data_IF_084772680092
#
_entry.id   IF_084772680092
#
_cell.length_a   1.000
_cell.length_b   1.000
_cell.length_c   1.000
_cell.angle_alpha   90.00
_cell.angle_beta   90.00
_cell.angle_gamma   90.00
#
_symmetry.space_group_name_H-M   'P 1'
#
loop_
_entity.id
_entity.type
_entity.pdbx_description
1 polymer ?
#
# COMPACT_ATOMS: atom_id res chain seq x y z
N UNK A 1 91.61 -7.96 -42.91
CA UNK A 1 91.28 -7.05 -41.30
C UNK A 1 89.44 -6.82 -41.77
N UNK A 2 89.23 -6.85 -40.47
CA UNK A 2 87.82 -6.82 -39.70
C UNK A 2 87.10 -7.88 -39.72
N UNK A 3 87.08 -8.37 -38.31
CA UNK A 3 86.17 -9.54 -37.84
C UNK A 3 84.88 -8.90 -38.28
N UNK A 4 83.34 -9.44 -38.54
CA UNK A 4 82.42 -8.92 -38.35
C UNK A 4 81.61 -10.41 -36.91
N UNK A 5 81.15 -10.18 -35.72
CA UNK A 5 80.52 -10.65 -34.99
C UNK A 5 79.19 -10.29 -35.41
N UNK A 6 78.39 -11.78 -35.78
CA UNK A 6 77.09 -11.56 -36.04
C UNK A 6 76.41 -12.08 -34.27
N UNK A 7 75.83 -10.81 -34.58
CA UNK A 7 75.05 -10.85 -32.54
C UNK A 7 73.63 -11.81 -32.72
N UNK A 8 73.36 -12.65 -32.52
CA UNK A 8 71.83 -13.77 -32.60
C UNK A 8 71.31 -12.75 -31.18
N UNK A 9 69.88 -12.62 -31.51
CA UNK A 9 68.59 -11.73 -30.48
C UNK A 9 68.07 -13.01 -30.68
N UNK A 10 67.95 -13.19 -29.42
CA UNK A 10 66.25 -14.32 -28.84
C UNK A 10 65.49 -13.31 -28.70
N UNK A 11 64.52 -13.22 -29.51
CA UNK A 11 62.93 -12.90 -29.22
C UNK A 11 62.28 -13.75 -27.86
N UNK A 12 62.75 -13.43 -26.76
CA UNK A 12 62.05 -14.36 -25.81
C UNK A 12 60.28 -13.40 -25.56
N UNK A 13 59.50 -14.36 -26.27
CA UNK A 13 57.85 -13.76 -26.00
C UNK A 13 57.21 -14.16 -24.66
N UNK A 14 57.21 -13.00 -23.96
CA UNK A 14 56.55 -12.79 -23.30
C UNK A 14 55.26 -13.01 -23.20
N UNK A 15 54.39 -13.89 -22.95
CA UNK A 15 53.00 -14.32 -22.62
C UNK A 15 52.69 -13.21 -21.86
N UNK A 16 52.37 -12.32 -22.06
CA UNK A 16 51.25 -11.22 -21.08
C UNK A 16 50.17 -11.89 -20.91
N UNK A 17 49.89 -12.80 -19.81
CA UNK A 17 48.24 -13.30 -19.49
C UNK A 17 47.96 -11.97 -18.88
N UNK A 18 46.83 -11.44 -19.57
CA UNK A 18 45.76 -10.44 -19.27
C UNK A 18 44.58 -10.75 -18.52
N UNK A 19 45.12 -10.79 -17.02
CA UNK A 19 44.34 -11.27 -16.01
C UNK A 19 42.89 -9.84 -16.20
N UNK A 20 41.96 -10.39 -17.01
CA UNK A 20 40.69 -9.24 -16.84
C UNK A 20 40.24 -9.65 -15.51
N UNK A 21 40.22 -8.52 -14.95
CA UNK A 21 39.38 -8.51 -13.45
C UNK A 21 38.31 -8.65 -13.71
N UNK A 22 37.76 -9.97 -12.81
CA UNK A 22 36.46 -10.27 -13.18
C UNK A 22 35.59 -9.20 -12.51
N UNK A 23 34.75 -8.09 -13.16
CA UNK A 23 33.90 -7.66 -12.96
C UNK A 23 33.13 -8.16 -11.74
N UNK A 24 33.34 -7.60 -10.41
CA UNK A 24 32.53 -8.01 -9.20
C UNK A 24 31.41 -7.08 -9.63
N UNK A 25 30.25 -8.40 -10.07
CA UNK A 25 28.86 -8.51 -10.16
C UNK A 25 28.23 -7.58 -9.27
N UNK A 26 27.99 -6.53 -9.47
CA UNK A 26 27.07 -5.33 -8.33
C UNK A 26 25.76 -6.13 -7.92
N UNK A 27 25.50 -6.71 -6.73
CA UNK A 27 24.59 -7.51 -6.21
C UNK A 27 24.04 -6.34 -5.60
N UNK A 28 22.64 -6.90 -5.55
CA UNK A 28 21.63 -6.01 -4.91
C UNK A 28 21.53 -7.12 -3.71
N UNK A 29 20.89 -5.60 -2.35
CA UNK A 29 20.91 -5.84 -1.25
C UNK A 29 19.08 -5.90 -0.58
N UNK A 30 18.66 -6.36 -0.29
CA UNK A 30 17.26 -7.21 -0.46
C UNK A 30 16.90 -6.79 1.26
N UNK A 31 16.94 -5.60 2.30
CA UNK A 31 16.84 -5.77 3.32
C UNK A 31 15.70 -6.33 4.06
N UNK A 32 15.98 -6.79 5.28
CA UNK A 32 15.10 -7.28 6.56
C UNK A 32 13.92 -6.41 6.37
N UNK A 33 14.32 -5.34 6.82
CA UNK A 33 13.62 -4.11 7.54
C UNK A 33 12.75 -3.74 6.72
N UNK A 34 13.22 -3.09 4.95
CA UNK A 34 12.03 -2.88 4.06
C UNK A 34 11.02 -3.98 3.25
N UNK A 35 11.98 -5.07 3.16
CA UNK A 35 11.20 -6.15 2.13
C UNK A 35 11.29 -7.68 3.08
N UNK A 36 10.78 -7.78 4.40
CA UNK A 36 10.10 -8.88 4.97
C UNK A 36 9.09 -8.48 5.80
N UNK A 37 8.48 -9.58 5.72
CA UNK A 37 7.13 -10.00 6.22
C UNK A 37 7.33 -11.84 7.21
N UNK A 38 6.48 -11.37 8.44
CA UNK A 38 6.50 -12.71 9.33
C UNK A 38 4.77 -13.10 8.71
N UNK A 39 5.10 -14.04 7.81
CA UNK A 39 3.86 -14.50 7.07
C UNK A 39 2.93 -15.59 8.07
N UNK A 40 3.62 -16.19 8.66
CA UNK A 40 3.06 -17.42 9.66
C UNK A 40 3.92 -17.30 10.89
N UNK A 41 3.45 -17.73 12.22
CA UNK A 41 3.74 -17.61 13.50
C UNK A 41 3.52 -16.49 14.35
N UNK A 42 3.80 -16.22 15.63
CA UNK A 42 3.03 -15.10 16.38
C UNK A 42 4.02 -14.75 17.55
N UNK A 43 4.79 -15.21 17.58
CA UNK A 43 6.11 -15.06 18.72
C UNK A 43 7.19 -13.75 18.00
N UNK A 44 7.50 -14.52 16.54
CA UNK A 44 8.93 -13.41 16.07
C UNK A 44 8.20 -12.21 15.48
N UNK A 45 9.15 -11.20 15.59
CA UNK A 45 9.10 -9.63 14.80
C UNK A 45 9.87 -9.28 13.98
N UNK A 46 9.62 -8.66 12.91
CA UNK A 46 11.27 -7.56 12.85
C UNK A 46 11.03 -6.80 13.52
N UNK A 47 12.15 -5.86 14.15
CA UNK A 47 12.78 -5.07 14.82
C UNK A 47 12.95 -3.70 13.79
N UNK A 48 12.72 -3.08 13.81
CA UNK A 48 12.80 -1.64 12.76
C UNK A 48 13.82 -0.95 12.51
N UNK A 49 13.40 -0.76 13.83
CA UNK A 49 15.04 0.29 14.16
C UNK A 49 16.44 -0.46 13.90
N UNK A 50 16.77 -2.05 14.04
CA UNK A 50 17.80 -2.97 14.37
C UNK A 50 17.85 -3.48 12.91
N UNK A 51 17.06 -3.47 12.17
CA UNK A 51 16.56 -4.40 10.73
C UNK A 51 17.48 -6.04 11.32
N UNK A 52 16.55 -6.15 12.58
CA UNK A 52 17.04 -7.69 13.20
C UNK A 52 15.50 -8.25 13.23
N UNK A 53 15.42 -10.02 13.21
CA UNK A 53 14.32 -11.00 13.50
C UNK A 53 14.28 -11.11 15.01
N UNK A 54 13.60 -11.08 15.95
CA UNK A 54 13.41 -10.79 17.34
C UNK A 54 12.42 -12.11 17.86
N UNK A 55 12.98 -12.81 18.74
CA UNK A 55 11.85 -13.59 18.98
C UNK A 55 11.63 -15.12 18.44
N UNK A 56 12.35 -15.15 17.52
CA UNK A 56 12.42 -16.52 16.52
C UNK A 56 12.61 -17.72 17.04
N UNK A 57 11.96 -18.39 17.78
CA UNK A 57 12.05 -19.61 18.79
C UNK A 57 11.35 -20.67 18.27
N UNK A 58 9.93 -20.53 17.17
CA UNK A 58 9.57 -21.27 17.02
C UNK A 58 9.51 -21.76 15.74
N UNK A 59 9.01 -23.34 15.09
CA UNK A 59 9.10 -23.60 13.58
C UNK A 59 8.49 -23.15 12.71
N UNK A 60 6.91 -22.87 13.28
CA UNK A 60 5.99 -22.43 12.52
C UNK A 60 6.13 -20.94 11.96
N UNK A 61 7.10 -20.16 13.01
CA UNK A 61 7.36 -18.80 12.14
C UNK A 61 8.23 -18.94 10.72
N UNK A 62 7.58 -18.48 9.79
CA UNK A 62 7.82 -18.14 8.05
C UNK A 62 8.39 -16.54 8.15
N UNK A 63 9.58 -16.19 8.05
CA UNK A 63 9.80 -15.03 7.63
C UNK A 63 10.05 -14.93 5.87
N UNK A 64 9.23 -14.14 5.20
CA UNK A 64 9.23 -14.40 3.82
C UNK A 64 9.75 -13.16 3.55
N UNK A 65 10.30 -13.17 2.72
CA UNK A 65 11.42 -11.68 1.98
C UNK A 65 11.06 -11.67 0.51
N UNK A 66 10.56 -10.44 -0.07
CA UNK A 66 9.54 -9.96 -1.49
C UNK A 66 10.76 -8.97 -1.96
N UNK A 67 10.93 -9.19 -3.42
CA UNK A 67 11.65 -8.36 -4.24
C UNK A 67 11.38 -8.64 -5.73
N UNK A 68 11.77 -7.56 -6.68
CA UNK A 68 10.70 -7.84 -7.97
C UNK A 68 12.34 -7.99 -8.84
N UNK A 69 12.58 -8.84 -9.91
CA UNK A 69 13.64 -9.28 -10.65
C UNK A 69 13.07 -8.73 -11.92
N UNK A 70 14.17 -8.16 -12.76
CA UNK A 70 13.82 -7.00 -14.22
C UNK A 70 13.92 -7.93 -14.96
N UNK A 71 14.49 -9.13 -15.69
CA UNK A 71 14.61 -10.05 -16.13
C UNK A 71 14.96 -11.27 -15.89
N UNK A 72 14.21 -12.39 -16.81
CA UNK A 72 14.79 -13.77 -17.00
C UNK A 72 16.08 -14.34 -16.59
N UNK A 73 16.62 -15.02 -16.10
CA UNK A 73 18.27 -15.67 -16.13
C UNK A 73 18.55 -16.44 -15.04
N UNK A 74 19.91 -16.61 -14.95
CA UNK A 74 20.66 -17.09 -13.76
C UNK A 74 20.71 -16.20 -12.24
N UNK A 75 20.24 -16.43 -11.30
CA UNK A 75 20.59 -15.91 -9.97
C UNK A 75 21.04 -16.25 -9.02
N UNK A 76 21.77 -15.21 -8.63
CA UNK A 76 22.57 -15.81 -7.28
C UNK A 76 22.14 -15.37 -5.93
N UNK A 77 22.05 -16.10 -5.07
CA UNK A 77 21.49 -15.72 -3.76
C UNK A 77 22.40 -16.21 -2.48
N UNK A 78 22.72 -14.62 -1.67
CA UNK A 78 23.40 -15.36 -0.71
C UNK A 78 22.85 -15.00 0.84
N UNK A 79 22.73 -14.54 2.08
CA UNK A 79 22.49 -14.34 3.07
C UNK A 79 23.35 -13.81 3.97
N UNK A 80 23.21 -12.33 4.27
CA UNK A 80 23.83 -11.50 5.77
C UNK A 80 23.06 -11.72 6.72
N UNK A 81 23.70 -13.09 7.53
CA UNK A 81 22.95 -13.68 8.92
C UNK A 81 23.73 -13.80 9.96
N UNK A 82 23.41 -14.17 11.35
CA UNK A 82 23.68 -14.72 12.18
C UNK A 82 23.03 -15.57 13.12
N UNK A 83 23.36 -16.62 13.42
CA UNK A 83 23.30 -17.19 14.73
C UNK A 83 23.84 -18.38 15.02
N UNK A 84 23.66 -19.61 15.51
CA UNK A 84 23.61 -21.33 15.29
C UNK A 84 22.69 -22.07 15.55
N UNK A 85 22.22 -22.09 14.21
CA UNK A 85 21.22 -22.70 14.11
C UNK A 85 20.67 -23.48 12.88
N UNK A 86 20.05 -24.27 12.47
CA UNK A 86 19.43 -24.49 11.05
C UNK A 86 18.53 -23.93 10.49
N UNK A 87 18.70 -23.77 9.46
CA UNK A 87 16.75 -22.55 8.52
C UNK A 87 17.09 -22.97 7.29
N UNK A 88 15.61 -23.49 6.93
CA UNK A 88 15.49 -23.77 5.40
C UNK A 88 15.19 -22.77 5.11
N UNK A 89 15.58 -22.64 3.61
CA UNK A 89 14.98 -21.66 3.02
C UNK A 89 14.39 -22.54 1.27
N UNK A 90 13.22 -21.83 1.54
CA UNK A 90 12.37 -21.98 -0.15
C UNK A 90 12.24 -21.09 -0.81
N UNK A 91 12.86 -21.44 -2.07
CA UNK A 91 12.66 -20.21 -3.45
C UNK A 91 12.65 -20.76 -4.45
N UNK A 92 11.77 -20.29 -5.45
CA UNK A 92 11.02 -21.05 -6.81
C UNK A 92 11.33 -22.00 -6.80
N UNK A 93 10.60 -22.89 -5.77
CA UNK A 93 10.24 -23.85 -5.53
C UNK A 93 11.24 -25.10 -5.08
N UNK A 94 12.25 -24.34 -5.12
CA UNK A 94 13.51 -25.00 -4.39
C UNK A 94 14.07 -25.22 -2.86
N UNK A 95 14.01 -25.94 -2.00
CA UNK A 95 14.47 -25.92 -0.67
C UNK A 95 15.84 -26.39 -0.28
N UNK A 96 16.12 -25.52 0.64
CA UNK A 96 17.75 -25.73 1.03
C UNK A 96 17.98 -25.61 2.68
N UNK A 97 18.40 -26.35 2.89
CA UNK A 97 19.15 -26.07 4.98
C UNK A 97 20.05 -26.08 4.65
N UNK A 98 20.04 -24.81 5.58
CA UNK A 98 21.90 -24.12 5.58
C UNK A 98 22.15 -23.89 6.96
N UNK A 99 23.21 -23.94 7.40
CA UNK A 99 23.86 -23.83 8.73
C UNK A 99 23.92 -22.62 9.23
N UNK A 100 23.46 -21.75 9.90
CA UNK A 100 24.37 -20.42 10.40
C UNK A 100 25.09 -21.02 11.99
N UNK A 101 26.55 -20.63 11.85
CA UNK A 101 27.32 -20.65 12.79
C UNK A 101 28.39 -19.79 12.80
N UNK A 102 27.78 -18.39 13.27
CA UNK A 102 28.74 -17.46 13.11
C UNK A 102 27.48 -16.25 14.30
N UNK A 103 28.61 -15.90 15.68
CA UNK A 103 27.47 -15.04 16.65
C UNK A 103 27.87 -13.62 15.47
N UNK A 104 28.47 -13.06 14.80
CA UNK A 104 28.71 -11.98 14.18
C UNK A 104 27.62 -12.25 12.75
N UNK A 105 27.27 -10.85 12.11
CA UNK A 105 26.87 -11.19 10.67
C UNK A 105 27.78 -12.00 9.57
N UNK A 106 27.26 -13.15 9.16
CA UNK A 106 28.53 -13.37 7.95
C UNK A 106 27.74 -13.88 6.77
N UNK A 107 28.49 -14.28 5.50
CA UNK A 107 27.57 -14.43 4.10
C UNK A 107 27.56 -15.99 4.32
N UNK A 108 26.34 -16.40 3.89
CA UNK A 108 25.74 -18.04 3.66
C UNK A 108 25.42 -17.83 2.43
N UNK A 109 25.99 -18.72 1.65
CA UNK A 109 25.56 -18.84 0.16
C UNK A 109 24.07 -19.91 -0.18
N UNK A 110 23.21 -19.66 -0.95
CA UNK A 110 22.24 -20.40 -1.27
C UNK A 110 22.26 -21.03 -2.72
N UNK A 111 23.13 -20.24 -3.53
CA UNK A 111 23.76 -20.88 -4.50
C UNK A 111 22.87 -20.08 -6.07
N UNK A 112 22.80 -21.05 -7.18
CA UNK A 112 22.00 -20.47 -8.28
C UNK A 112 21.08 -20.94 -8.39
N UNK A 113 19.96 -19.85 -8.78
CA UNK A 113 18.23 -20.16 -9.36
C UNK A 113 17.93 -19.85 -10.73
N UNK A 114 17.48 -20.83 -11.31
CA UNK A 114 16.63 -20.14 -12.54
C UNK A 114 15.57 -19.30 -12.03
N UNK A 115 15.40 -18.17 -12.91
CA UNK A 115 14.25 -17.15 -13.05
C UNK A 115 13.62 -17.34 -14.70
N UNK A 116 12.45 -17.74 -14.56
CA UNK A 116 11.75 -17.62 -16.01
C UNK A 116 11.36 -16.70 -17.10
N UNK A 117 10.85 -15.57 -15.63
CA UNK A 117 9.99 -14.64 -16.34
C UNK A 117 10.72 -13.42 -15.52
N UNK A 118 10.67 -12.39 -15.54
CA UNK A 118 10.78 -11.11 -14.86
C UNK A 118 9.53 -11.18 -13.50
N UNK A 119 9.61 -10.10 -12.54
CA UNK A 119 8.38 -10.16 -11.46
C UNK A 119 8.89 -10.41 -9.83
N UNK A 120 8.13 -10.23 -9.43
CA UNK A 120 8.16 -10.89 -7.90
C UNK A 120 8.53 -12.01 -7.84
N UNK A 121 9.51 -12.26 -6.93
CA UNK A 121 10.44 -13.34 -5.42
C UNK A 121 10.20 -13.30 -4.47
N UNK A 122 9.49 -14.42 -4.25
CA UNK A 122 9.17 -14.73 -3.30
C UNK A 122 10.18 -15.46 -2.41
N UNK A 123 10.38 -15.35 -0.77
CA UNK A 123 11.99 -16.50 -0.48
C UNK A 123 11.40 -16.23 1.02
N UNK A 124 11.14 -17.67 1.14
CA UNK A 124 11.24 -18.15 2.42
C UNK A 124 11.93 -18.46 3.38
N UNK A 125 11.95 -18.66 4.76
CA UNK A 125 12.98 -18.74 5.52
C UNK A 125 12.21 -18.94 6.84
N UNK A 126 12.35 -20.59 7.15
CA UNK A 126 11.87 -21.11 8.66
C UNK A 126 13.17 -21.50 9.24
N UNK A 127 13.04 -21.50 11.02
CA UNK A 127 13.53 -22.59 11.38
C UNK A 127 13.55 -23.93 11.05
N UNK A 128 15.05 -24.58 11.71
CA UNK A 128 14.59 -25.99 11.32
C UNK A 128 14.51 -26.90 12.80
N UNK A 129 16.15 -26.53 13.32
CA UNK A 129 16.76 -27.03 14.39
C UNK A 129 17.79 -25.76 15.05
N UNK A 130 17.34 -25.57 16.55
CA UNK A 130 18.40 -24.34 17.91
C UNK A 130 18.27 -25.41 18.70
N UNK A 131 19.60 -25.41 19.89
CA UNK A 131 19.70 -25.12 20.76
C UNK A 131 18.59 -25.22 21.70
N UNK A 132 18.39 -25.84 23.00
CA UNK A 132 17.12 -25.57 23.54
C UNK A 132 17.34 -23.88 24.49
N UNK A 133 16.63 -23.46 24.36
CA UNK A 133 16.75 -22.01 25.17
C UNK A 133 17.29 -20.78 24.01
N UNK A 134 17.75 -21.10 23.05
CA UNK A 134 18.35 -19.75 21.80
C UNK A 134 16.96 -19.60 20.65
N UNK A 135 17.48 -18.98 20.27
CA UNK A 135 16.50 -18.61 19.26
C UNK A 135 17.47 -18.90 17.61
N UNK A 136 16.93 -19.11 16.48
CA UNK A 136 17.25 -19.09 15.15
C UNK A 136 18.09 -17.69 14.54
N UNK A 137 18.39 -17.38 15.04
CA UNK A 137 19.47 -15.87 14.79
C UNK A 137 18.33 -14.91 14.08
N UNK A 138 19.64 -14.26 13.60
CA UNK A 138 18.43 -13.22 12.53
C UNK A 138 19.01 -13.27 11.14
N UNK A 139 18.55 -12.57 10.07
CA UNK A 139 18.71 -12.27 8.55
C UNK A 139 18.86 -10.93 8.55
N UNK A 140 19.94 -10.09 8.30
CA UNK A 140 20.10 -8.49 8.05
C UNK A 140 19.58 -7.87 6.23
N UNK A 141 19.87 -9.17 5.27
CA UNK A 141 19.48 -9.00 4.25
C UNK A 141 19.69 -10.17 3.21
N UNK A 142 18.73 -9.97 1.98
CA UNK A 142 19.44 -10.82 1.34
C UNK A 142 20.26 -10.26 0.10
N UNK A 143 21.41 -11.14 -0.37
CA UNK A 143 22.27 -10.63 -1.42
C UNK A 143 21.78 -11.60 -3.29
N UNK A 144 21.59 -10.10 -3.47
CA UNK A 144 21.24 -10.93 -5.11
C UNK A 144 21.57 -10.56 -6.44
N UNK A 145 22.60 -11.43 -6.65
CA UNK A 145 23.42 -11.51 -7.87
C UNK A 145 22.86 -12.40 -9.03
N UNK A 146 24.06 -12.40 -10.22
CA UNK A 146 23.83 -13.07 -11.56
C UNK A 146 23.36 -12.20 -12.47
N UNK A 147 22.20 -12.70 -13.53
CA UNK A 147 22.18 -12.12 -14.61
C UNK A 147 20.53 -12.08 -14.58
N UNK A 148 19.55 -11.37 -13.61
CA UNK A 148 18.45 -11.28 -14.03
C UNK A 148 18.04 -9.79 -13.88
N UNK A 149 19.44 -9.28 -14.60
CA UNK A 149 18.68 -7.59 -14.61
C UNK A 149 19.65 -6.70 -13.83
N UNK A 150 20.06 -6.06 -13.92
CA UNK A 150 20.75 -4.55 -13.32
C UNK A 150 20.54 -3.87 -11.84
N UNK A 151 18.55 -4.22 -12.52
CA UNK A 151 17.55 -3.08 -11.12
C UNK A 151 16.97 -4.23 -10.73
N UNK A 152 16.61 -4.42 -8.86
CA UNK A 152 16.44 -5.27 -8.41
C UNK A 152 14.91 -4.26 -7.96
N UNK A 153 13.68 -4.03 -7.72
CA UNK A 153 12.88 -3.12 -7.33
C UNK A 153 12.95 -4.10 -5.86
N UNK A 154 13.12 -3.19 -4.59
CA UNK A 154 13.16 -3.06 -3.47
C UNK A 154 12.80 -2.07 -3.07
N UNK A 155 12.39 -2.22 -1.62
CA UNK A 155 12.14 -1.40 -0.53
C UNK A 155 13.36 -0.76 0.20
N UNK A 156 14.06 0.36 0.18
CA UNK A 156 15.12 0.15 0.66
C UNK A 156 15.88 0.10 2.18
N UNK A 157 14.89 0.67 3.03
CA UNK A 157 14.60 0.29 4.16
C UNK A 157 13.65 0.52 4.81
N UNK A 158 13.89 0.54 6.14
CA UNK A 158 12.13 0.55 7.35
C UNK A 158 11.75 1.80 7.51
N UNK A 159 12.61 2.81 7.05
CA UNK A 159 11.82 4.46 6.96
C UNK A 159 10.99 4.64 5.80
N UNK A 160 11.14 3.45 4.75
CA UNK A 160 10.34 3.44 3.97
C UNK A 160 9.01 2.75 4.40
N UNK A 161 8.16 3.52 5.58
CA UNK A 161 7.13 3.02 6.08
C UNK A 161 5.44 3.05 4.95
N UNK A 162 5.73 3.61 4.59
CA UNK A 162 4.61 3.79 3.16
C UNK A 162 5.02 2.62 2.19
N UNK A 163 6.37 2.13 1.43
CA UNK A 163 6.53 1.20 1.15
C UNK A 163 6.15 -0.24 1.50
N UNK A 164 6.51 -0.55 2.57
CA UNK A 164 5.88 -1.89 3.14
C UNK A 164 4.45 -1.86 3.65
N UNK A 165 3.38 -0.83 4.00
CA UNK A 165 1.88 -0.84 3.28
C UNK A 165 1.85 -1.25 2.29
N UNK A 166 2.80 -1.07 0.73
CA UNK A 166 2.51 -0.80 -0.66
C UNK A 166 1.71 0.70 -1.06
N UNK A 167 1.48 0.52 -2.37
CA UNK A 167 1.37 2.17 -3.40
C UNK A 167 -0.58 2.37 -2.27
N UNK A 168 -1.11 3.21 -1.80
CA UNK A 168 -2.49 4.12 -2.08
C UNK A 168 -2.43 3.92 -3.51
N UNK A 169 -3.87 3.39 -3.87
CA UNK A 169 -4.08 4.04 -4.95
C UNK A 169 -5.73 4.66 -5.07
N UNK A 170 -6.14 5.36 -6.44
CA UNK A 170 -6.94 6.03 -6.47
C UNK A 170 -7.82 6.11 -7.53
N UNK A 171 -9.04 6.58 -7.19
CA UNK A 171 -9.63 6.71 -8.64
C UNK A 171 -10.41 8.15 -8.59
N UNK A 172 -9.68 9.00 -9.46
CA UNK A 172 -9.82 10.32 -9.34
C UNK A 172 -11.41 10.57 -11.03
N UNK A 173 -12.61 10.99 -9.93
CA UNK A 173 -13.42 11.36 -11.02
C UNK A 173 -13.49 12.33 -11.29
N UNK A 174 -14.24 12.24 -12.28
CA UNK A 174 -14.50 13.40 -13.20
C UNK A 174 -15.90 13.80 -13.34
N UNK A 175 -16.12 14.81 -12.44
CA UNK A 175 -17.38 15.77 -12.14
C UNK A 175 -17.64 16.44 -13.21
N UNK A 176 -19.56 16.93 -13.64
CA UNK A 176 -19.88 17.81 -14.35
C UNK A 176 -19.11 19.07 -14.26
N UNK A 177 -19.30 20.15 -14.94
CA UNK A 177 -19.06 21.34 -14.78
C UNK A 177 -20.07 21.89 -14.40
N UNK A 178 -20.76 21.54 -13.08
CA UNK A 178 -21.71 22.76 -12.48
C UNK A 178 -21.33 22.76 -11.34
N UNK A 179 -22.53 23.24 -10.22
CA UNK A 179 -22.09 23.35 -8.72
C UNK A 179 -22.81 21.73 -8.09
N UNK A 180 -22.13 21.14 -7.73
CA UNK A 180 -22.12 19.43 -7.17
C UNK A 180 -22.68 20.09 -5.51
N UNK A 181 -23.74 19.59 -5.35
CA UNK A 181 -23.69 20.04 -4.14
C UNK A 181 -23.50 18.40 -3.20
N UNK A 182 -24.02 17.34 -3.93
CA UNK A 182 -24.07 16.14 -3.36
C UNK A 182 -23.18 14.75 -3.99
N UNK A 183 -22.41 14.25 -3.71
CA UNK A 183 -21.94 13.08 -4.54
C UNK A 183 -22.24 11.76 -3.46
N UNK A 184 -23.28 10.71 -4.69
CA UNK A 184 -23.22 9.65 -4.12
C UNK A 184 -22.16 8.54 -4.71
N UNK A 185 -21.65 7.45 -3.80
CA UNK A 185 -21.13 6.19 -4.23
C UNK A 185 -21.21 5.33 -3.67
N UNK A 186 -20.82 4.16 -4.44
CA UNK A 186 -21.42 2.67 -3.39
C UNK A 186 -20.04 1.65 -3.85
N UNK A 187 -19.51 1.20 -2.56
CA UNK A 187 -18.37 0.30 -2.41
C UNK A 187 -18.53 -1.47 -2.07
N UNK A 188 -18.29 -2.20 -2.89
CA UNK A 188 -18.62 -3.71 -2.30
C UNK A 188 -16.66 -4.25 -2.57
N UNK A 189 -16.61 -4.70 -1.11
CA UNK A 189 -15.80 -5.04 -1.06
C UNK A 189 -15.61 -6.97 -1.05
N UNK A 190 -14.69 -7.53 -2.00
CA UNK A 190 -15.43 -8.78 -2.10
C UNK A 190 -14.56 -10.02 -0.78
N UNK A 191 -15.24 -11.10 -0.64
CA UNK A 191 -14.37 -12.10 0.39
C UNK A 191 -12.33 -11.76 0.77
N UNK A 192 -12.07 -12.08 -0.58
CA UNK A 192 -10.79 -12.21 -0.88
C UNK A 192 -10.31 -10.53 -0.86
N UNK A 193 -10.78 -9.68 -0.76
CA UNK A 193 -10.19 -8.45 -0.20
C UNK A 193 -10.13 -7.62 0.96
N UNK A 194 -11.20 -8.59 1.95
CA UNK A 194 -11.39 -7.89 2.99
C UNK A 194 -10.38 -8.55 4.24
N UNK A 195 -9.43 -7.69 3.95
CA UNK A 195 -8.42 -7.60 4.57
C UNK A 195 -8.13 -6.71 6.09
N UNK A 196 -7.89 -6.97 7.28
CA UNK A 196 -7.59 -6.35 8.38
C UNK A 196 -6.83 -4.75 8.30
N UNK A 197 -6.70 -3.79 8.31
CA UNK A 197 -6.14 -2.88 8.33
C UNK A 197 -6.14 -2.10 6.83
N UNK A 198 -7.28 -2.22 6.44
CA UNK A 198 -7.68 -1.85 5.26
C UNK A 198 -9.10 -0.56 5.10
N UNK A 199 -8.45 0.46 4.19
CA UNK A 199 -9.79 1.86 4.13
C UNK A 199 -10.30 1.77 2.97
N UNK A 200 -11.09 1.74 2.88
CA UNK A 200 -12.06 1.39 1.41
C UNK A 200 -12.91 2.55 1.56
N UNK A 201 -11.85 3.78 0.94
CA UNK A 201 -12.67 5.44 1.14
C UNK A 201 -13.54 5.87 -0.68
N UNK A 202 -14.94 5.82 -0.12
CA UNK A 202 -16.20 6.10 -0.95
C UNK A 202 -15.83 7.37 -1.66
N UNK A 203 -15.97 8.21 -0.73
CA UNK A 203 -16.02 9.62 -1.13
C UNK A 203 -15.09 10.92 -0.76
N UNK A 204 -13.96 10.60 -1.31
CA UNK A 204 -13.04 11.94 -1.13
C UNK A 204 -13.40 13.12 -1.68
N UNK A 205 -13.02 14.18 -1.35
CA UNK A 205 -13.39 15.68 -1.47
C UNK A 205 -12.08 16.18 -1.29
N UNK A 206 -12.39 18.07 -1.93
CA UNK A 206 -10.71 18.53 -1.69
C UNK A 206 -10.52 18.75 -0.48
N UNK A 207 -11.25 18.49 0.40
CA UNK A 207 -10.86 18.82 1.99
C UNK A 207 -10.98 17.56 2.93
N UNK A 208 -11.66 16.63 2.38
CA UNK A 208 -11.10 15.19 3.41
C UNK A 208 -11.86 13.68 2.59
N UNK A 209 -12.67 13.09 3.78
CA UNK A 209 -12.42 12.23 2.78
C UNK A 209 -13.57 10.86 4.08
N UNK A 210 -14.59 10.34 3.56
CA UNK A 210 -15.64 9.06 3.81
C UNK A 210 -15.34 8.05 3.26
N UNK A 211 -15.47 6.64 4.44
CA UNK A 211 -15.74 5.54 3.74
C UNK A 211 -16.04 4.87 4.91
N UNK A 212 -15.05 3.13 4.83
CA UNK A 212 -15.16 2.31 5.71
C UNK A 212 -14.01 1.48 5.97
N UNK A 213 -13.51 0.88 7.00
CA UNK A 213 -12.63 0.19 7.61
C UNK A 213 -12.55 -0.85 8.24
N UNK A 214 -11.98 -1.74 7.72
CA UNK A 214 -11.24 -3.26 8.64
C UNK A 214 -10.62 -2.62 9.74
N UNK A 215 -10.94 -2.85 10.84
CA UNK A 215 -10.07 -2.69 11.79
C UNK A 215 -9.77 -3.51 12.84
N UNK A 216 -9.90 -4.84 12.23
CA UNK A 216 -9.97 -6.35 13.04
C UNK A 216 -8.95 -6.50 13.48
N UNK A 217 -8.44 -7.00 14.68
CA UNK A 217 -9.57 -7.63 15.54
C UNK A 217 -10.83 -6.60 16.25
N UNK A 218 -10.10 -5.29 16.16
CA UNK A 218 -11.55 -4.25 16.78
C UNK A 218 -12.59 -3.90 16.03
N UNK A 219 -13.71 -3.92 15.78
CA UNK A 219 -14.75 -3.19 15.56
C UNK A 219 -14.43 -2.59 14.27
N UNK A 220 -14.93 -2.94 13.00
CA UNK A 220 -15.24 -2.06 11.39
C UNK A 220 -15.78 -0.64 11.80
N UNK A 221 -15.31 0.49 11.06
CA UNK A 221 -16.18 1.57 11.04
C UNK A 221 -16.33 2.13 9.63
N UNK A 222 -17.29 3.03 9.99
CA UNK A 222 -17.74 4.07 8.98
C UNK A 222 -16.96 5.46 9.18
N UNK A 223 -15.91 6.54 8.46
CA UNK A 223 -15.12 6.79 9.20
C UNK A 223 -15.07 7.90 8.04
N UNK A 224 -15.33 9.39 8.91
CA UNK A 224 -15.76 10.86 8.13
C UNK A 224 -14.86 11.74 8.48
N UNK A 225 -13.44 12.21 7.55
CA UNK A 225 -12.90 13.49 8.27
C UNK A 225 -12.52 14.88 7.62
N UNK A 226 -12.55 16.00 8.05
CA UNK A 226 -12.42 16.55 7.03
C UNK A 226 -10.90 17.61 7.78
N UNK A 227 -10.34 18.07 6.99
CA UNK A 227 -9.09 18.32 7.18
C UNK A 227 -9.17 20.09 7.82
N UNK A 228 -8.48 20.71 8.35
CA UNK A 228 -8.74 22.11 8.81
C UNK A 228 -7.73 22.88 7.84
N UNK A 229 -8.63 24.15 7.31
CA UNK A 229 -7.20 25.02 6.33
C UNK A 229 -6.18 25.93 6.87
N UNK A 230 -5.51 25.25 8.12
CA UNK A 230 -4.20 25.18 8.29
C UNK A 230 -3.80 23.76 8.45
N UNK A 231 -2.43 23.86 7.92
CA UNK A 231 -1.41 22.62 7.92
C UNK A 231 -0.86 22.87 8.68
N UNK A 232 -1.02 21.61 9.48
CA UNK A 232 -0.10 20.86 10.55
C UNK A 232 -0.39 19.21 10.56
N UNK A 233 0.46 18.47 11.18
CA UNK A 233 0.10 17.36 11.56
C UNK A 233 -0.19 17.50 13.42
N UNK A 234 -0.19 17.92 13.92
CA UNK A 234 -0.64 18.01 15.24
C UNK A 234 -2.13 19.34 15.49
N UNK A 235 -2.85 18.57 16.15
CA UNK A 235 -4.14 19.48 15.95
C UNK A 235 -3.94 20.38 17.06
N UNK A 236 -3.08 20.28 18.07
CA UNK A 236 -3.62 21.47 19.48
C UNK A 236 -2.76 22.72 18.55
N UNK A 237 -2.02 22.52 17.95
CA UNK A 237 -1.31 23.79 16.88
C UNK A 237 -2.41 24.93 16.41
N UNK A 238 -3.90 24.24 16.07
CA UNK A 238 -4.51 24.75 14.80
C UNK A 238 -5.03 26.17 15.83
N UNK A 239 -5.30 26.96 15.23
CA UNK A 239 -5.78 28.10 15.84
C UNK A 239 -7.30 28.21 15.48
N UNK A 240 -7.50 28.77 17.00
CA UNK A 240 -9.27 28.33 17.32
C UNK A 240 -9.81 29.10 15.85
N UNK A 241 -9.39 29.93 14.82
CA UNK A 241 -10.44 30.50 13.92
C UNK A 241 -10.28 29.71 12.84
N UNK A 242 -9.59 28.71 12.95
CA UNK A 242 -9.07 27.24 11.67
C UNK A 242 -9.80 26.22 12.08
N UNK A 243 -9.94 26.35 12.96
CA UNK A 243 -10.48 25.04 13.42
C UNK A 243 -12.16 24.13 13.03
N UNK A 244 -12.30 23.02 12.44
CA UNK A 244 -13.19 22.60 11.95
C UNK A 244 -14.12 21.90 13.35
N UNK A 245 -15.31 22.83 13.36
CA UNK A 245 -16.49 22.47 14.30
C UNK A 245 -17.33 21.20 13.86
N UNK A 246 -17.89 21.06 14.69
CA UNK A 246 -18.93 19.81 14.47
C UNK A 246 -20.36 20.51 14.92
N UNK A 247 -21.12 20.08 13.68
CA UNK A 247 -22.64 21.08 13.57
C UNK A 247 -23.53 19.98 14.13
N UNK A 248 -23.47 18.56 13.74
CA UNK A 248 -24.15 17.90 14.23
C UNK A 248 -24.06 16.68 13.97
N UNK A 249 -24.05 15.63 14.45
CA UNK A 249 -23.89 13.97 14.60
C UNK A 249 -24.82 13.05 15.21
N UNK A 250 -24.76 11.82 14.15
CA UNK A 250 -25.90 10.78 14.09
C UNK A 250 -25.38 10.16 15.91
N UNK A 251 -26.42 9.58 16.45
CA UNK A 251 -26.32 8.95 18.38
C UNK A 251 -25.53 8.53 18.92
N UNK A 252 -24.92 7.25 17.25
CA UNK A 252 -23.87 6.48 17.77
C UNK A 252 -22.39 7.27 17.50
N UNK A 253 -22.27 8.22 17.09
CA UNK A 253 -20.95 8.42 15.89
C UNK A 253 -20.35 9.04 17.27
N UNK A 254 -18.97 8.50 17.41
CA UNK A 254 -18.05 9.29 18.26
C UNK A 254 -17.57 10.72 17.21
N UNK A 255 -16.58 11.91 17.59
CA UNK A 255 -16.09 12.69 17.37
C UNK A 255 -14.92 13.29 17.86
N UNK A 256 -13.85 13.53 17.17
CA UNK A 256 -12.22 13.34 17.98
C UNK A 256 -11.53 14.44 16.78
N UNK A 257 -10.56 15.29 17.28
CA UNK A 257 -9.57 15.83 16.71
C UNK A 257 -9.08 14.72 16.18
N UNK A 258 -8.34 14.56 14.46
CA UNK A 258 -7.11 13.88 14.57
C UNK A 258 -5.68 14.63 13.63
N UNK A 259 -4.58 13.52 13.61
CA UNK A 259 -3.51 14.44 13.61
C UNK A 259 -2.34 13.32 13.28
N UNK A 260 -0.85 13.90 12.56
CA UNK A 260 -0.58 12.67 11.94
C UNK A 260 -0.26 12.44 10.20
N UNK A 261 -1.40 13.13 9.67
CA UNK A 261 -1.31 12.83 8.22
C UNK A 261 -2.28 13.85 7.64
N UNK A 262 -1.92 15.60 8.24
CA UNK A 262 -2.85 16.61 8.68
C UNK A 262 -3.54 16.09 9.57
N UNK A 263 -4.27 17.53 9.79
CA UNK A 263 -4.90 17.58 11.21
C UNK A 263 -6.52 18.00 10.70
N UNK A 264 -7.57 18.09 11.60
CA UNK A 264 -9.23 18.75 11.74
C UNK A 264 -10.04 17.52 12.67
N UNK A 265 -11.19 17.68 12.07
CA UNK A 265 -11.86 17.04 12.17
C UNK A 265 -12.47 15.91 11.74
N UNK A 266 -12.67 14.97 12.64
CA UNK A 266 -12.93 13.12 12.79
C UNK A 266 -14.15 12.45 13.53
N UNK A 267 -14.65 11.79 12.63
CA UNK A 267 -16.10 10.63 13.05
C UNK A 267 -16.02 9.82 12.52
N UNK A 268 -16.68 8.60 13.35
CA UNK A 268 -16.83 7.50 13.58
C UNK A 268 -17.60 6.94 14.19
N UNK A 269 -18.44 5.66 13.30
CA UNK A 269 -19.59 5.17 14.28
C UNK A 269 -18.50 3.18 13.59
N UNK A 270 -18.94 2.81 14.77
CA UNK A 270 -18.89 1.35 14.83
C UNK A 270 -19.79 0.45 14.05
N UNK A 271 -20.04 0.30 12.72
CA UNK A 271 -20.63 -0.58 11.92
C UNK A 271 -20.09 -1.87 11.23
N UNK A 272 -20.88 -2.89 11.33
CA UNK A 272 -20.47 -4.36 10.92
C UNK A 272 -20.47 -5.45 9.52
N UNK A 273 -19.88 -3.87 8.54
CA UNK A 273 -20.59 -4.14 6.98
C UNK A 273 -19.81 -5.72 6.83
N UNK A 274 -20.04 -6.28 6.28
CA UNK A 274 -19.69 -7.48 5.57
C UNK A 274 -19.50 -7.72 3.87
N UNK A 275 -18.32 -8.45 3.09
CA UNK A 275 -17.61 -8.68 2.01
C UNK A 275 -18.93 -9.13 1.65
N UNK A 276 -18.89 -8.96 0.58
CA UNK A 276 -20.15 -8.93 -0.69
C UNK A 276 -21.14 -7.70 -0.62
N UNK A 277 -21.27 -7.68 0.53
CA UNK A 277 -22.44 -6.29 1.07
C UNK A 277 -22.23 -4.98 0.19
N UNK A 278 -23.37 -4.09 -0.16
CA UNK A 278 -23.15 -2.93 -1.10
C UNK A 278 -23.25 -1.86 0.50
N UNK A 279 -22.04 -1.29 0.16
CA UNK A 279 -22.30 -0.06 1.22
C UNK A 279 -22.41 1.18 0.01
N UNK A 280 -23.11 2.30 1.37
CA UNK A 280 -23.54 3.12 0.61
C UNK A 280 -23.49 4.38 1.16
N UNK A 281 -22.94 5.70 0.38
CA UNK A 281 -22.30 6.94 0.90
C UNK A 281 -23.08 7.66 0.09
N UNK A 282 -23.53 9.13 1.16
CA UNK A 282 -24.12 10.21 0.47
C UNK A 282 -22.77 11.28 1.27
N UNK A 283 -22.55 11.92 0.44
CA UNK A 283 -21.54 13.65 0.81
C UNK A 283 -22.25 14.07 0.34
N UNK A 284 -22.62 15.53 1.12
CA UNK A 284 -22.97 16.50 0.88
C UNK A 284 -21.89 18.02 1.31
N UNK A 285 -21.52 18.63 0.50
CA UNK A 285 -20.81 19.78 0.49
C UNK A 285 -21.56 21.38 -0.05
N UNK A 286 -21.81 22.11 0.64
CA UNK A 286 -22.33 23.37 0.72
C UNK A 286 -22.28 24.54 1.57
N UNK A 287 -21.30 25.61 0.61
CA UNK A 287 -21.12 26.87 1.58
C UNK A 287 -22.06 27.58 2.20
N UNK A 288 -21.52 27.92 3.50
CA UNK A 288 -22.81 28.65 4.21
C UNK A 288 -23.31 30.07 3.77
N UNK A 289 -22.55 30.78 2.97
CA UNK A 289 -22.87 32.05 2.27
C UNK A 289 -22.31 32.54 3.63
N UNK A 290 -21.12 32.58 4.50
CA UNK A 290 -20.41 33.50 5.94
C UNK A 290 -18.97 32.69 5.85
N UNK A 291 -18.34 32.48 4.53
CA UNK A 291 -17.06 32.56 3.78
C UNK A 291 -16.78 30.75 4.99
N UNK A 292 -17.57 29.93 5.35
CA UNK A 292 -17.41 28.85 5.18
C UNK A 292 -18.16 27.72 4.68
N UNK A 293 -17.75 26.28 4.60
CA UNK A 293 -18.19 25.38 3.65
C UNK A 293 -18.53 23.59 5.06
N UNK A 294 -19.83 23.97 4.85
CA UNK A 294 -20.87 22.46 5.45
C UNK A 294 -20.78 21.64 4.67
N UNK A 295 -19.82 20.00 5.50
CA UNK A 295 -19.66 19.04 4.49
C UNK A 295 -20.18 17.97 6.32
N UNK A 296 -21.80 17.75 4.85
CA UNK A 296 -22.31 16.39 5.34
C UNK A 296 -22.41 15.15 5.27
N UNK A 297 -21.70 14.09 5.66
CA UNK A 297 -21.97 12.22 5.56
C UNK A 297 -23.39 12.05 6.19
N UNK A 298 -23.85 11.16 4.97
CA UNK A 298 -24.57 9.81 5.31
C UNK A 298 -24.21 8.41 5.18
N UNK A 299 -24.37 7.48 5.82
CA UNK A 299 -24.40 6.10 5.01
C UNK A 299 -25.51 5.33 5.31
N UNK A 300 -25.52 4.89 4.35
CA UNK A 300 -27.01 3.77 4.55
C UNK A 300 -26.93 2.10 5.26
N UNK A 301 -27.84 2.55 6.13
CA UNK A 301 -27.57 1.46 7.24
C UNK A 301 -28.39 0.01 6.86
N UNK A 302 -27.81 -1.05 5.91
CA UNK A 302 -28.52 -1.70 5.52
C UNK A 302 -29.41 -2.58 6.54
N UNK A 303 -29.17 -2.78 7.67
CA UNK A 303 -29.97 -3.38 8.34
C UNK A 303 -31.09 -2.60 9.18
N UNK A 304 -31.03 -1.17 8.96
CA UNK A 304 -32.25 -0.46 9.23
C UNK A 304 -33.16 0.10 7.73
N UNK A 305 -32.42 -0.05 6.84
CA UNK A 305 -32.96 0.02 5.71
C UNK A 305 -33.10 1.77 5.32
N UNK A 306 -32.32 2.63 5.97
CA UNK A 306 -32.68 3.54 6.15
C UNK A 306 -30.76 4.73 5.75
N UNK A 307 -31.32 5.69 5.57
CA UNK A 307 -29.91 6.91 5.46
C UNK A 307 -29.81 7.04 7.03
N UNK A 308 -28.20 6.89 7.81
CA UNK A 308 -28.26 7.51 8.67
C UNK A 308 -26.82 8.94 8.84
N UNK A 309 -27.09 10.17 9.41
CA UNK A 309 -26.56 11.00 9.60
C UNK A 309 -25.10 10.29 10.74
N UNK A 310 -23.87 10.16 9.95
CA UNK A 310 -22.32 10.07 10.32
C UNK A 310 -22.04 11.75 11.13
N UNK A 311 -21.70 12.94 10.68
CA UNK A 311 -21.45 13.84 10.59
C UNK A 311 -21.45 15.11 10.19
N UNK A 312 -21.98 15.78 10.66
CA UNK A 312 -21.96 17.70 9.34
C UNK A 312 -20.53 18.03 10.19
N UNK A 313 -19.76 18.51 9.66
CA UNK A 313 -18.58 19.67 10.18
C UNK A 313 -18.62 21.02 9.53
N UNK A 314 -18.19 22.09 9.90
CA UNK A 314 -18.12 23.29 9.11
C UNK A 314 -16.59 23.78 9.47
N UNK A 315 -15.95 23.83 8.10
CA UNK A 315 -14.86 23.93 7.99
C UNK A 315 -14.67 25.55 7.64
N UNK A 316 -14.11 26.43 7.76
CA UNK A 316 -14.14 27.37 8.08
C UNK A 316 -12.63 28.72 6.73
N UNK A 317 -12.84 29.52 6.64
CA UNK A 317 -11.69 30.23 5.47
C UNK A 317 -12.42 29.51 4.50
N UNK A 318 -13.58 28.80 3.88
CA UNK A 318 -13.44 27.81 2.96
C UNK A 318 -14.93 28.14 2.32
N UNK A 319 -15.13 28.25 0.70
CA UNK A 319 -16.41 28.48 0.35
C UNK A 319 -16.29 27.91 -1.50
N UNK A 320 -16.79 26.97 -0.94
CA UNK A 320 -16.76 26.05 -2.02
C UNK A 320 -17.64 25.02 -2.21
N UNK A 321 -18.37 24.58 -2.97
CA UNK A 321 -19.36 23.42 -3.57
C UNK A 321 -18.83 21.93 -3.43
N UNK A 322 -18.87 20.99 -3.79
CA UNK A 322 -18.50 19.58 -4.30
C UNK A 322 -17.28 19.55 -5.20
N UNK A 323 -15.87 19.20 -4.73
CA UNK A 323 -14.54 19.26 -5.96
C UNK A 323 -13.94 18.33 -5.67
N UNK A 324 -13.23 17.75 -6.45
CA UNK A 324 -11.84 16.66 -6.41
C UNK A 324 -12.70 15.42 -5.98
N UNK A 325 -13.91 14.79 -6.68
CA UNK A 325 -14.40 13.69 -6.55
C UNK A 325 -13.10 12.13 -6.42
N UNK A 326 -13.18 11.96 -5.49
CA UNK A 326 -12.15 10.66 -5.53
C UNK A 326 -12.41 9.58 -4.49
N UNK A 327 -12.04 7.76 -5.34
CA UNK A 327 -11.69 6.90 -3.93
C UNK A 327 -10.61 6.44 -3.60
N UNK A 328 -10.09 5.86 -2.89
CA UNK A 328 -8.59 5.09 -2.88
C UNK A 328 -9.39 4.03 -1.96
N UNK A 329 -8.47 2.85 -2.14
CA UNK A 329 -8.35 1.69 -1.08
C UNK A 329 -6.46 1.66 -0.88
N UNK A 330 -6.44 1.54 0.40
CA UNK A 330 -5.53 1.84 1.32
C UNK A 330 -4.77 0.43 2.36
N UNK A 331 -3.43 0.41 2.62
CA UNK A 331 -3.53 -0.37 4.01
C UNK A 331 -2.66 0.84 4.77
N UNK A 332 -3.30 0.92 5.92
CA UNK A 332 -2.63 1.57 6.80
C UNK A 332 -1.45 0.91 8.01
N UNK A 333 -1.56 -0.69 7.50
CA UNK A 333 -0.29 -1.42 8.93
C UNK A 333 0.44 -2.00 7.75
N UNK A 334 2.35 -1.26 8.13
CA UNK A 334 3.30 -1.44 7.37
C UNK A 334 3.32 -2.81 7.82
N UNK A 335 3.12 -3.82 8.87
CA UNK A 335 3.18 -5.20 8.63
C UNK A 335 2.45 -6.09 8.10
N UNK A 336 1.43 -5.55 7.01
CA UNK A 336 0.04 -6.25 6.07
C UNK A 336 0.27 -5.91 4.13
N UNK A 337 1.82 -5.22 4.52
CA UNK A 337 1.60 -4.97 3.00
C UNK A 337 1.97 -6.30 2.02
N UNK A 338 1.81 -7.55 2.48
CA UNK A 338 2.21 -9.10 2.07
C UNK A 338 0.56 -9.46 1.11
N UNK A 339 -0.22 -9.10 1.66
CA UNK A 339 -1.18 -9.40 1.96
C UNK A 339 -1.99 -8.60 0.60
N UNK A 340 -2.73 -8.77 -0.74
CA UNK A 340 -3.64 -8.08 -1.44
C UNK A 340 -5.07 -7.95 -1.08
N UNK A 341 -5.09 -6.46 -1.12
CA UNK A 341 -6.22 -5.78 -1.14
C UNK A 341 -6.89 -5.43 -2.42
N UNK A 342 -8.44 -5.52 -2.31
CA UNK A 342 -9.47 -5.24 -3.73
C UNK A 342 -10.91 -5.09 -3.32
N UNK A 343 -11.08 -3.69 -3.60
CA UNK A 343 -12.65 -3.08 -3.32
C UNK A 343 -12.64 -2.87 -4.95
N UNK A 344 -14.34 -3.05 -5.15
CA UNK A 344 -14.89 -2.49 -6.44
C UNK A 344 -16.08 -0.88 -6.21
N UNK A 345 -15.84 -0.18 -6.74
CA UNK A 345 -16.42 1.09 -6.43
C UNK A 345 -17.92 1.05 -7.50
N UNK A 346 -18.67 1.61 -7.24
CA UNK A 346 -20.25 1.27 -8.12
C UNK A 346 -21.18 3.01 -7.83
N UNK A 347 -21.81 2.81 -9.39
CA UNK A 347 -23.21 3.58 -9.16
C UNK A 347 -22.63 5.60 -8.74
N UNK A 348 -21.39 5.96 -9.15
CA UNK A 348 -21.06 7.13 -8.55
C UNK A 348 -22.09 8.46 -9.31
N UNK A 349 -22.32 8.93 -8.31
CA UNK A 349 -23.66 10.10 -8.83
C UNK A 349 -23.38 11.57 -8.32
N UNK A 350 -23.30 12.10 -9.50
CA UNK A 350 -23.20 14.02 -8.67
C UNK A 350 -24.64 14.57 -8.81
N UNK A 351 -25.27 14.97 -7.71
CA UNK A 351 -26.37 15.98 -7.60
C UNK A 351 -25.79 17.49 -7.77
N UNK A 352 -26.54 17.97 -8.53
CA UNK A 352 -26.39 19.30 -8.84
C UNK A 352 -27.59 20.36 -8.18
N UNK A 353 -26.79 21.57 -7.37
CA UNK A 353 -27.73 22.45 -6.86
C UNK A 353 -29.02 22.49 -6.92
N UNK A 354 -29.75 22.41 -8.27
CA UNK A 354 -30.79 22.67 -9.01
C UNK A 354 -31.55 21.24 -8.99
N UNK A 355 -30.97 20.07 -8.12
CA UNK A 355 -30.98 18.85 -7.70
C UNK A 355 -31.52 17.52 -8.93
N UNK A 356 -30.52 17.93 -10.04
CA UNK A 356 -30.64 17.05 -11.39
C UNK A 356 -29.36 16.20 -10.81
N UNK A 357 -29.18 14.97 -10.99
CA UNK A 357 -28.80 13.86 -10.73
C UNK A 357 -28.08 13.15 -11.91
N UNK A 358 -26.41 13.96 -11.70
CA UNK A 358 -25.83 13.07 -13.80
C UNK A 358 -24.81 12.19 -12.69
N UNK A 359 -24.99 11.11 -14.07
CA UNK A 359 -24.03 10.03 -13.94
C UNK A 359 -22.35 10.39 -13.69
N UNK A 360 -21.85 9.66 -12.93
CA UNK A 360 -20.17 9.78 -13.01
C UNK A 360 -19.37 8.87 -13.48
N UNK A 361 -18.68 8.68 -14.85
CA UNK A 361 -19.07 6.99 -15.57
C UNK A 361 -17.44 7.24 -15.89
N UNK A 362 -16.39 8.47 -15.78
CA UNK A 362 -15.27 8.25 -16.03
C UNK A 362 -14.42 8.70 -14.86
N UNK A 363 -13.21 7.70 -14.76
CA UNK A 363 -12.61 7.80 -13.31
C UNK A 363 -10.54 8.33 -14.16
N UNK A 364 -10.25 8.91 -12.98
CA UNK A 364 -8.66 8.62 -13.89
C UNK A 364 -7.78 7.64 -12.58
N UNK A 365 -6.90 6.69 -12.61
CA UNK A 365 -6.10 6.05 -12.02
C UNK A 365 -4.66 7.00 -11.86
N UNK A 366 -4.84 6.88 -10.20
CA UNK A 366 -3.83 7.38 -9.71
C UNK A 366 -3.09 6.44 -8.48
N UNK A 367 -1.42 6.91 -7.82
CA UNK A 367 -1.26 5.62 -7.13
C UNK A 367 -0.21 7.00 -5.90
N UNK A 368 -0.45 6.96 -4.85
CA UNK A 368 0.88 7.82 -3.75
C UNK A 368 2.08 7.74 -4.46
N UNK A 369 3.25 8.31 -3.41
CA UNK A 369 4.55 8.34 -3.90
C UNK A 369 5.46 7.25 -3.98
N UNK A 370 4.96 5.91 -3.46
CA UNK A 370 4.85 4.64 -2.98
C UNK A 370 5.05 3.92 -4.62
N UNK A 371 3.83 3.90 -5.39
CA UNK A 371 4.20 3.56 -6.73
C UNK A 371 4.67 4.66 -7.63
N UNK A 372 4.17 5.72 -7.77
CA UNK A 372 5.08 6.83 -8.64
C UNK A 372 6.40 6.74 -8.85
N UNK A 373 7.26 6.40 -7.28
CA UNK A 373 8.66 6.15 -6.93
C UNK A 373 9.41 4.88 -7.61
N UNK A 374 8.12 4.00 -7.88
CA UNK A 374 8.75 2.42 -8.46
C UNK A 374 8.84 1.10 -7.06
N UNK A 375 8.55 2.11 -5.81
CA UNK A 375 9.22 1.01 -4.54
C UNK A 375 8.22 -0.19 -4.34
N UNK A 376 7.12 0.12 -4.85
CA UNK A 376 6.22 -0.91 -5.39
C UNK A 376 5.64 -1.06 -6.74
N UNK A 377 5.31 -2.10 -7.34
CA UNK A 377 4.60 -2.13 -8.58
C UNK A 377 3.52 -3.53 -8.38
N UNK A 378 3.07 -3.34 -7.50
CA UNK A 378 1.88 -4.92 -7.25
C UNK A 378 0.50 -3.88 -6.47
N UNK A 379 0.10 -3.18 -7.96
CA UNK A 379 -1.31 -2.13 -7.60
C UNK A 379 -1.44 -1.90 -8.99
N UNK A 380 -2.92 -1.78 -9.08
CA UNK A 380 -3.91 -2.04 -10.24
C UNK A 380 -5.06 -1.52 -10.05
N UNK A 381 -5.95 -1.03 -11.33
CA UNK A 381 -7.40 -0.43 -11.42
C UNK A 381 -7.72 -0.81 -12.82
N UNK A 382 -9.01 -0.87 -13.31
CA UNK A 382 -9.87 -1.03 -13.89
C UNK A 382 -11.16 -0.81 -14.26
N UNK A 383 -11.55 -1.80 -15.07
CA UNK A 383 -13.08 -2.26 -15.27
C UNK A 383 -13.47 -3.72 -14.97
N UNK A 384 -14.09 -3.90 -14.12
CA UNK A 384 -14.62 -5.49 -14.37
C UNK A 384 -15.93 -4.84 -14.52
N UNK A 385 -16.60 -5.88 -15.31
CA UNK A 385 -18.00 -5.44 -16.28
C UNK A 385 -17.87 -3.94 -16.25
N UNK A 386 -19.42 -3.42 -15.50
CA UNK A 386 -18.85 -1.89 -15.59
C UNK A 386 -18.82 -1.38 -14.20
N UNK A 387 -18.07 -1.78 -13.84
CA UNK A 387 -18.19 -1.62 -12.43
C UNK A 387 -15.89 -0.71 -11.95
N UNK A 388 -16.08 -0.03 -11.69
CA UNK A 388 -14.74 0.56 -11.26
C UNK A 388 -13.75 -0.71 -10.42
N UNK A 389 -12.95 -0.75 -9.96
CA UNK A 389 -12.01 -1.38 -9.23
C UNK A 389 -10.84 -0.67 -8.69
N UNK A 390 -10.55 -1.29 -7.88
CA UNK A 390 -8.86 -0.94 -6.73
C UNK A 390 -8.21 -2.09 -6.93
N UNK A 391 -6.91 -2.45 -6.70
CA UNK A 391 -6.08 -3.62 -6.04
C UNK A 391 -5.15 -3.59 -5.78
N UNK A 392 -4.65 -3.46 -4.26
CA UNK A 392 -3.26 -3.14 -3.67
C UNK A 392 -2.38 -4.00 -2.93
N UNK A 393 -1.08 -4.45 -2.74
CA UNK A 393 -0.27 -5.23 -2.01
C UNK A 393 -0.48 -6.51 -2.21
N UNK A 394 0.44 -7.28 -1.84
CA UNK A 394 0.39 -8.91 -2.19
C UNK A 394 1.47 -9.29 -3.38
N UNK A 395 2.34 -8.41 -3.62
CA UNK A 395 3.51 -8.80 -4.56
C UNK A 395 3.14 -9.24 -5.79
N UNK A 396 1.95 -9.33 -6.48
CA UNK A 396 1.45 -9.90 -7.45
C UNK A 396 2.06 -8.57 -8.34
N UNK A 397 2.11 -9.22 -9.95
CA UNK A 397 3.31 -8.59 -11.39
C UNK A 397 2.55 -7.63 -11.56
N UNK A 398 1.37 -7.54 -11.80
CA UNK A 398 0.43 -6.45 -12.30
C UNK A 398 0.59 -5.09 -12.23
N UNK A 399 0.83 -4.15 -12.71
CA UNK A 399 0.54 -2.60 -12.43
C UNK A 399 -0.22 -2.15 -13.28
N UNK A 400 -0.95 -0.97 -12.90
CA UNK A 400 -1.63 0.11 -13.76
C UNK A 400 -0.62 1.65 -13.60
N UNK A 401 -0.81 2.08 -15.25
CA UNK A 401 0.09 3.18 -15.39
C UNK A 401 -0.53 4.28 -14.59
N UNK A 402 0.08 5.03 -13.54
CA UNK A 402 -0.71 6.35 -13.33
C UNK A 402 -0.83 7.87 -14.29
N UNK A 403 -2.19 7.88 -14.07
CA UNK A 403 -2.31 9.10 -14.79
C UNK A 403 -3.63 8.12 -16.11
N UNK A 404 -4.00 6.96 -16.02
CA UNK A 404 -4.56 6.22 -17.00
C UNK A 404 -6.25 6.38 -16.39
N UNK A 405 -6.88 6.67 -17.76
CA UNK A 405 -8.33 6.93 -17.50
C UNK A 405 -9.02 5.84 -18.05
N UNK A 406 -10.16 5.41 -17.37
CA UNK A 406 -11.07 4.74 -17.09
C UNK A 406 -12.88 5.32 -17.36
N UNK A 407 -12.90 4.40 -18.19
CA UNK A 407 -14.59 5.00 -18.80
C UNK A 407 -15.42 3.96 -19.05
N UNK A 408 -16.73 4.25 -18.26
CA UNK A 408 -17.40 3.14 -18.35
C UNK A 408 -19.09 3.68 -19.28
N UNK A 409 -19.87 2.63 -19.66
CA UNK A 409 -20.73 3.04 -20.61
C UNK A 409 -22.32 3.34 -19.90
N UNK A 410 -21.99 3.16 -18.51
CA UNK A 410 -23.17 4.60 -17.86
C UNK A 410 -22.69 3.52 -16.06
N UNK A 411 -23.93 4.19 -15.34
CA UNK A 411 -24.16 3.08 -14.15
C UNK A 411 -24.63 2.17 -13.55
N UNK A 412 -24.52 1.00 -13.05
CA UNK A 412 -24.91 0.07 -13.54
C UNK A 412 -26.63 0.11 -12.49
N UNK A 413 -26.97 0.86 -11.89
CA UNK A 413 -28.01 1.56 -11.38
C UNK A 413 -28.81 2.43 -11.99
N UNK A 414 -29.98 2.81 -11.57
CA UNK A 414 -30.60 4.02 -11.85
C UNK A 414 -30.27 5.50 -10.90
N UNK A 415 -30.29 6.35 -11.13
CA UNK A 415 -30.26 7.69 -10.04
C UNK A 415 -30.48 7.14 -8.43
N UNK A 416 -29.66 7.31 -7.75
CA UNK A 416 -30.58 7.09 -6.17
C UNK A 416 -31.82 8.24 -6.41
N UNK A 417 -32.77 7.12 -5.51
CA UNK A 417 -34.24 7.38 -5.03
C UNK A 417 -33.81 8.36 -3.52
N UNK A 418 -33.98 9.08 -3.04
CA UNK A 418 -33.54 9.63 -1.50
C UNK A 418 -34.13 10.60 -1.50
N UNK A 419 -35.22 11.09 -0.39
CA UNK A 419 -35.62 11.83 -0.20
C UNK A 419 -35.31 12.88 1.20
N UNK A 420 -34.42 13.44 0.23
CA UNK A 420 -33.67 14.97 1.30
C UNK A 420 -34.74 15.40 2.04
N UNK A 421 -35.59 15.63 2.84
CA UNK A 421 -36.44 15.73 3.17
C UNK A 421 -36.57 15.18 4.62
N UNK A 422 -35.89 13.71 4.33
CA UNK A 422 -36.29 12.34 5.57
C UNK A 422 -34.60 12.57 6.19
N UNK A 423 -33.96 13.41 5.81
CA UNK A 423 -32.49 13.39 6.36
C UNK A 423 -32.28 13.83 7.66
N UNK A 424 -31.69 13.07 8.68
CA UNK A 424 -31.91 13.93 10.06
C UNK A 424 -30.42 15.11 9.73
#
# INVERSE_FOLDING_TARGET
>A
MRKNRFLQLVFGVIALLLVTPAIAQNESIVTLAGNAYITSGHTAFIDEGHSAIRNWKDKATVVSFYFRVQESGKMKIALQAKGKSQIEVSLLGKKKTVTLNSAALSRVELGTFKVKKPGYVRMDVRGVKINEGADFGSIESVLVGGNVGSVVRVTPDFSSHFGRRGPSVHLNYSLPNEQIEWFYNEIVVPEEGDIPSSYYMACGFGEGYFGIQNNSPHPRRVLFSVWSPYVTDNPSEIPESMRVTLVKKGANVKTNDFGNEGSGGQSYMHYEWKAGERCRFLMGVKPDGQGNTVYTAYFFDNAKGKWSLVASFRRPNTSTWYTHAYSFLENFNPTMGHINRKAYYDNQWARTTDGRWIPVTKARFTCDATGRQEMRQDYTGGLEGNRFFLSMGGFFDEFMTHGTDFVRTGNTSEAPDIDFSTLE
#
